data_IF_820992436531
#
_entry.id   IF_820992436531
#
_cell.length_a   1.000
_cell.length_b   1.000
_cell.length_c   1.000
_cell.angle_alpha   90.00
_cell.angle_beta   90.00
_cell.angle_gamma   90.00
#
_symmetry.space_group_name_H-M   'P 1'
#
loop_
_entity.id
_entity.type
_entity.pdbx_description
1 polymer ?
#
# COMPACT_ATOMS: atom_id res chain seq x y z
N UNK A 1 -16.30 -24.34 -3.52
CA UNK A 1 -15.61 -23.40 -2.74
C UNK A 1 -14.84 -22.92 -3.57
N UNK A 2 -14.33 -21.75 -4.25
CA UNK A 2 -13.28 -21.02 -4.57
C UNK A 2 -12.27 -20.64 -3.48
N UNK A 3 -10.89 -21.11 -3.45
CA UNK A 3 -10.20 -20.58 -2.11
C UNK A 3 -10.07 -18.91 -2.21
N UNK A 4 -10.20 -18.26 -1.30
CA UNK A 4 -9.92 -17.28 -0.95
C UNK A 4 -8.45 -16.56 -1.29
N UNK A 5 -8.59 -15.26 -1.63
CA UNK A 5 -7.33 -15.21 -1.72
C UNK A 5 -6.60 -13.62 -1.57
N UNK A 6 -5.61 -13.01 -1.61
CA UNK A 6 -5.62 -12.00 -1.34
C UNK A 6 -4.50 -11.78 -2.20
N UNK A 7 -4.52 -10.56 -3.55
CA UNK A 7 -3.74 -10.12 -5.02
C UNK A 7 -2.77 -8.92 -3.99
N UNK A 8 -1.67 -8.88 -4.47
CA UNK A 8 -0.60 -8.24 -4.03
C UNK A 8 -0.18 -7.64 -5.86
N UNK A 9 -0.35 -6.28 -5.74
CA UNK A 9 0.14 -5.34 -7.08
C UNK A 9 1.67 -5.79 -6.84
N UNK A 10 2.82 -5.63 -7.79
CA UNK A 10 3.93 -5.37 -7.31
C UNK A 10 4.17 -4.14 -8.32
N UNK A 11 4.84 -2.66 -7.84
CA UNK A 11 4.94 -1.37 -8.68
C UNK A 11 6.75 -1.96 -8.25
N UNK A 12 7.50 -2.63 -7.87
CA UNK A 12 8.97 -3.25 -7.91
C UNK A 12 9.56 -3.62 -6.96
N UNK A 13 8.85 -3.30 -5.59
CA UNK A 13 9.75 -2.92 -4.32
C UNK A 13 10.62 -4.26 -4.20
N UNK A 14 11.49 -4.14 -3.63
CA UNK A 14 12.54 -5.20 -3.42
C UNK A 14 11.50 -6.06 -1.92
N UNK A 15 10.69 -5.64 -1.08
CA UNK A 15 9.86 -6.12 -0.18
C UNK A 15 8.58 -6.75 -0.83
N UNK A 16 8.23 -7.00 -2.17
CA UNK A 16 6.98 -7.72 -2.41
C UNK A 16 6.89 -8.89 -1.96
N UNK A 17 7.98 -9.61 -2.35
CA UNK A 17 8.21 -10.99 -1.85
C UNK A 17 7.89 -11.59 -0.58
N UNK A 18 8.40 -10.09 0.38
CA UNK A 18 8.31 -10.28 2.00
C UNK A 18 6.96 -10.43 2.52
N UNK A 19 5.93 -9.56 1.28
CA UNK A 19 4.59 -8.98 2.11
C UNK A 19 3.72 -10.40 1.50
N UNK A 20 3.84 -11.10 0.64
CA UNK A 20 3.56 -11.93 -0.15
C UNK A 20 3.55 -13.53 0.93
N UNK A 21 4.99 -13.69 1.94
CA UNK A 21 5.20 -14.34 2.48
C UNK A 21 4.73 -13.83 3.92
N UNK A 22 4.30 -12.93 4.31
CA UNK A 22 3.97 -12.58 5.38
C UNK A 22 2.35 -12.73 5.21
N UNK A 23 1.27 -12.91 3.88
CA UNK A 23 0.08 -13.16 4.28
C UNK A 23 0.18 -14.62 4.13
N UNK A 24 0.66 -15.29 3.66
CA UNK A 24 0.89 -17.10 3.45
C UNK A 24 1.12 -17.19 5.17
N UNK A 25 2.40 -16.85 5.62
CA UNK A 25 2.46 -17.19 6.99
C UNK A 25 1.12 -16.84 7.98
N UNK A 26 0.19 -16.33 7.63
CA UNK A 26 -1.07 -16.37 8.01
C UNK A 26 -1.99 -17.38 7.62
N UNK A 27 -1.76 -18.71 6.68
CA UNK A 27 -2.31 -19.43 6.13
C UNK A 27 -3.20 -18.93 5.27
N UNK A 28 -3.16 -17.79 4.79
CA UNK A 28 -4.14 -17.01 3.47
C UNK A 28 -3.52 -17.42 2.45
N UNK A 29 -4.00 -17.47 1.29
CA UNK A 29 -3.55 -17.76 -0.09
C UNK A 29 -3.33 -16.18 -0.75
N UNK A 30 -2.23 -16.24 -1.48
CA UNK A 30 -1.89 -15.05 -1.68
C UNK A 30 -0.94 -14.90 -3.21
N UNK A 31 -1.01 -14.38 -4.41
CA UNK A 31 -1.01 -14.17 -5.42
C UNK A 31 -0.02 -13.07 -5.72
N UNK A 32 1.31 -12.60 -6.44
CA UNK A 32 1.59 -11.64 -6.76
C UNK A 32 1.33 -11.70 -8.38
N UNK A 33 1.34 -10.00 -8.85
CA UNK A 33 1.07 -9.56 -10.45
C UNK A 33 1.83 -8.25 -10.42
N UNK A 34 2.37 -8.18 -11.23
CA UNK A 34 2.76 -6.78 -11.92
C UNK A 34 1.91 -5.71 -11.74
N UNK A 35 2.07 -4.81 -11.12
CA UNK A 35 1.10 -3.44 -11.29
C UNK A 35 0.49 -3.30 -12.86
N UNK A 36 0.84 -3.83 -13.93
CA UNK A 36 0.47 -3.53 -15.56
C UNK A 36 -0.70 -4.70 -15.77
N UNK A 37 -0.59 -5.46 -14.96
CA UNK A 37 -1.36 -7.02 -15.33
C UNK A 37 -2.69 -6.78 -15.09
N UNK A 38 -3.51 -6.94 -16.30
CA UNK A 38 -5.19 -6.76 -16.04
C UNK A 38 -5.24 -8.42 -14.99
N UNK A 39 -5.63 -8.19 -13.83
CA UNK A 39 -5.92 -8.91 -13.17
C UNK A 39 -7.23 -8.99 -12.53
N UNK A 40 -8.43 -9.85 -13.05
CA UNK A 40 -9.92 -10.04 -12.59
C UNK A 40 -10.34 -9.95 -10.93
N UNK A 41 -10.59 -8.94 -10.33
CA UNK A 41 -10.91 -9.18 -9.45
C UNK A 41 -12.77 -9.93 -9.16
N UNK A 42 -12.62 -10.82 -8.49
CA UNK A 42 -14.28 -12.18 -8.31
C UNK A 42 -14.03 -12.27 -6.57
N UNK A 43 -14.95 -13.20 -6.55
CA UNK A 43 -15.89 -13.06 -5.16
C UNK A 43 -14.69 -13.55 -4.74
N UNK A 44 -13.64 -14.32 -5.41
CA UNK A 44 -12.49 -15.29 -4.49
C UNK A 44 -11.15 -14.21 -3.83
N UNK A 45 -11.34 -13.23 -4.28
CA UNK A 45 -10.37 -12.30 -3.99
C UNK A 45 -11.09 -11.39 -2.73
N UNK A 46 -10.18 -11.37 -1.44
CA UNK A 46 -10.78 -10.75 -0.30
C UNK A 46 -10.03 -9.08 0.24
N UNK A 47 -9.12 -9.08 -0.79
CA UNK A 47 -8.11 -8.08 -0.33
C UNK A 47 -7.32 -8.21 -1.01
N UNK A 48 -7.03 -6.33 -1.24
CA UNK A 48 -5.93 -6.39 -2.54
C UNK A 48 -5.06 -5.16 -1.40
N UNK A 49 -2.91 -5.84 -2.32
CA UNK A 49 -2.12 -5.09 -1.54
C UNK A 49 -1.58 -4.25 -2.50
N UNK A 50 -1.42 -2.83 -2.05
CA UNK A 50 -0.55 -2.18 -3.31
C UNK A 50 0.83 -1.90 -2.59
N UNK A 51 2.17 -2.86 -3.60
CA UNK A 51 3.19 -2.72 -2.49
C UNK A 51 4.16 -1.48 -2.40
N UNK A 52 5.29 -1.31 -2.16
CA UNK A 52 6.12 -0.27 -2.09
C UNK A 52 6.59 -0.20 -3.71
N UNK A 53 7.99 0.68 -4.16
CA UNK A 53 8.67 1.26 -5.30
C UNK A 53 9.52 2.14 -5.20
N UNK A 54 11.22 1.85 -6.02
CA UNK A 54 12.19 2.76 -5.81
C UNK A 54 11.66 3.86 -6.71
N UNK A 55 9.96 4.24 -7.27
CA UNK A 55 9.95 5.29 -8.13
C UNK A 55 9.08 5.91 -7.33
N UNK A 56 9.32 7.40 -7.54
CA UNK A 56 8.65 8.75 -7.42
C UNK A 56 6.98 8.83 -8.10
N UNK A 57 6.43 8.87 -7.60
CA UNK A 57 4.56 8.22 -7.99
C UNK A 57 4.34 9.77 -8.77
N UNK A 58 5.21 10.96 -9.16
CA UNK A 58 5.13 12.29 -9.66
C UNK A 58 6.20 12.31 -10.87
N UNK A 59 6.73 11.13 -11.14
CA UNK A 59 7.44 10.43 -12.44
C UNK A 59 6.58 10.37 -13.24
N UNK A 60 7.10 10.60 -14.68
CA UNK A 60 5.94 10.34 -15.96
C UNK A 60 5.70 8.92 -16.07
N UNK A 61 6.95 8.37 -15.79
CA UNK A 61 7.07 7.09 -16.12
C UNK A 61 6.74 6.36 -14.86
N UNK A 62 6.12 6.88 -14.04
CA UNK A 62 5.79 5.85 -13.04
C UNK A 62 5.21 4.76 -12.67
N UNK A 63 5.39 3.67 -12.57
CA UNK A 63 4.30 2.62 -12.14
C UNK A 63 3.00 2.67 -12.02
N UNK A 64 1.98 3.06 -13.26
CA UNK A 64 0.79 3.40 -12.62
C UNK A 64 -0.22 1.96 -13.10
N UNK A 65 -0.77 1.11 -12.08
CA UNK A 65 -2.00 0.05 -12.11
C UNK A 65 -3.13 0.80 -12.45
N UNK A 66 -4.24 0.27 -13.34
CA UNK A 66 -5.18 0.31 -14.01
C UNK A 66 -6.25 0.22 -12.51
N UNK A 67 -6.84 1.45 -12.62
CA UNK A 67 -7.77 1.75 -11.29
C UNK A 67 -9.10 0.93 -11.34
N UNK A 68 -9.45 0.69 -12.17
CA UNK A 68 -10.80 -0.72 -12.49
C UNK A 68 -10.88 -1.49 -12.03
N UNK A 69 -10.10 -1.96 -11.34
CA UNK A 69 -9.93 -2.83 -10.15
C UNK A 69 -10.34 -2.48 -8.83
N UNK A 70 -10.05 -1.32 -8.04
CA UNK A 70 -10.05 -0.96 -7.16
C UNK A 70 -12.49 -0.26 -6.61
N UNK A 71 -12.50 -0.43 -8.15
CA UNK A 71 -14.35 0.32 -7.80
C UNK A 71 -15.19 -1.03 -6.95
N UNK A 72 -14.32 -1.91 -6.78
CA UNK A 72 -15.01 -3.10 -5.97
C UNK A 72 -15.25 -3.12 -4.48
N UNK A 73 -16.09 -3.81 -3.79
CA UNK A 73 -16.06 -3.61 -2.41
C UNK A 73 -14.92 -4.26 -1.74
N UNK A 74 -13.68 -4.68 -2.33
CA UNK A 74 -12.92 -5.11 -1.84
C UNK A 74 -11.19 -4.52 -1.17
N UNK A 75 -11.30 -4.87 0.22
CA UNK A 75 -10.34 -3.47 1.03
C UNK A 75 -8.94 -3.45 0.24
N UNK A 76 -8.13 -2.67 0.38
CA UNK A 76 -6.98 -1.96 -0.30
C UNK A 76 -6.10 -1.77 0.99
N UNK A 77 -4.73 -2.33 1.09
CA UNK A 77 -3.53 -2.22 2.13
C UNK A 77 -2.76 -1.38 1.20
N UNK A 78 -2.14 -0.23 1.17
CA UNK A 78 -1.59 0.42 0.46
C UNK A 78 0.30 0.80 1.00
N UNK A 79 1.07 0.05 0.02
CA UNK A 79 2.27 0.42 1.92
C UNK A 79 3.51 1.23 0.50
N UNK A 80 4.16 2.48 1.60
CA UNK A 80 4.94 3.30 0.78
C UNK A 80 4.45 3.88 -0.35
N UNK A 81 5.27 3.78 -1.64
CA UNK A 81 4.47 3.86 -2.89
C UNK A 81 3.19 3.72 -3.45
N UNK A 82 2.76 2.18 -2.82
CA UNK A 82 0.84 2.55 -2.89
C UNK A 82 0.37 3.43 -2.15
N UNK A 83 0.53 3.59 -1.34
CA UNK A 83 -0.05 4.33 -0.32
C UNK A 83 0.26 6.19 -1.07
N UNK A 84 1.44 6.44 -1.14
CA UNK A 84 1.77 7.52 -1.66
C UNK A 84 0.57 7.86 -3.30
N UNK A 85 0.59 6.80 -4.05
CA UNK A 85 -0.40 6.41 -5.73
C UNK A 85 -1.59 6.95 -5.11
N UNK A 86 -2.29 6.49 -4.60
CA UNK A 86 -3.56 6.26 -3.98
C UNK A 86 -3.48 7.58 -3.65
N UNK A 87 -3.36 8.10 -2.48
CA UNK A 87 -3.41 9.73 -2.27
C UNK A 87 -3.25 10.96 -3.10
N UNK A 88 -2.40 10.53 -4.27
CA UNK A 88 -1.96 11.39 -5.49
C UNK A 88 -3.14 11.17 -6.22
N UNK A 89 -4.08 9.92 -6.50
CA UNK A 89 -5.15 9.90 -7.64
C UNK A 89 -5.89 10.21 -6.93
N UNK A 90 -6.27 10.66 -5.90
CA UNK A 90 -7.51 10.57 -5.14
C UNK A 90 -7.51 12.31 -4.69
N UNK A 91 -6.40 13.27 -4.86
CA UNK A 91 -6.54 14.75 -5.07
C UNK A 91 -6.27 15.25 -3.17
N UNK A 92 -5.19 14.25 -3.17
CA UNK A 92 -4.25 14.43 -1.96
C UNK A 92 -2.74 14.98 -3.12
N UNK A 93 -1.55 15.70 -2.46
CA UNK A 93 -0.47 16.48 -2.86
C UNK A 93 0.86 14.93 -2.01
N UNK A 94 1.60 14.76 -2.79
CA UNK A 94 2.63 14.14 -2.83
C UNK A 94 4.03 15.07 -3.13
N UNK A 95 5.09 15.41 -2.01
CA UNK A 95 5.71 15.84 -2.32
C UNK A 95 7.29 15.68 -2.01
N UNK A 96 8.64 16.02 -2.51
CA UNK A 96 9.57 15.50 -2.48
C UNK A 96 9.83 15.81 -0.30
N UNK A 97 10.64 14.38 0.07
CA UNK A 97 10.82 14.92 1.52
C UNK A 97 11.90 15.70 1.46
N UNK A 98 11.63 16.38 2.86
CA UNK A 98 12.95 17.27 2.61
C UNK A 98 14.00 16.44 3.67
N UNK A 99 13.66 15.35 4.36
CA UNK A 99 14.05 14.17 5.45
C UNK A 99 14.57 12.89 4.26
N UNK A 100 15.58 12.56 3.85
CA UNK A 100 15.80 10.87 3.60
C UNK A 100 15.27 10.30 4.71
N UNK A 101 14.21 9.98 5.06
CA UNK A 101 13.65 9.04 6.13
C UNK A 101 13.76 7.23 5.27
N UNK A 102 15.12 7.19 5.23
CA UNK A 102 15.25 5.71 5.12
C UNK A 102 15.88 4.95 6.27
N UNK A 103 15.34 4.16 7.32
CA UNK A 103 15.27 3.28 8.22
C UNK A 103 14.52 3.30 9.82
N UNK A 104 15.05 3.53 10.37
CA UNK A 104 13.69 3.38 11.81
C UNK A 104 13.14 4.65 12.22
N UNK A 105 11.78 4.61 12.59
CA UNK A 105 10.97 5.76 12.97
C UNK A 105 10.42 5.19 13.80
N UNK A 106 9.89 6.25 14.99
CA UNK A 106 8.96 5.73 15.70
C UNK A 106 7.39 6.44 14.89
N UNK A 107 6.52 5.37 15.20
CA UNK A 107 5.40 5.85 14.84
C UNK A 107 4.20 7.27 16.37
N UNK A 108 4.59 7.76 15.59
CA UNK A 108 4.43 9.11 17.10
C UNK A 108 2.89 9.43 17.26
N UNK A 109 2.19 9.01 15.79
CA UNK A 109 0.50 9.48 15.89
C UNK A 109 -0.24 8.47 14.96
N UNK A 110 -1.19 7.87 15.23
CA UNK A 110 -2.33 7.25 14.07
C UNK A 110 -3.37 7.45 15.09
N UNK A 111 -4.37 7.37 14.15
CA UNK A 111 -6.13 7.27 14.83
C UNK A 111 -6.18 5.95 15.40
N UNK A 112 -6.16 5.79 16.63
CA UNK A 112 -6.55 4.44 17.44
C UNK A 112 -7.69 4.00 17.39
N UNK A 113 -8.92 3.96 16.90
CA UNK A 113 -9.96 3.56 16.46
C UNK A 113 -10.31 3.19 15.11
N UNK A 114 -9.08 3.07 14.42
CA UNK A 114 -8.93 2.77 13.24
C UNK A 114 -8.38 0.74 13.41
N UNK A 115 -9.24 0.24 12.73
CA UNK A 115 -8.93 -1.45 12.83
C UNK A 115 -7.85 -1.84 12.01
N UNK A 116 -6.89 -0.96 11.36
CA UNK A 116 -6.01 -1.39 10.68
C UNK A 116 -4.47 -1.75 11.67
N UNK A 117 -4.80 -0.65 13.10
CA UNK A 117 -3.82 -0.44 14.12
C UNK A 117 -4.12 -1.00 15.29
N UNK A 118 -5.28 -1.81 14.97
CA UNK A 118 -5.69 -2.71 16.45
C UNK A 118 -4.53 -3.47 16.93
N UNK A 119 -4.13 -3.68 18.44
CA UNK A 119 -3.36 -3.96 18.93
C UNK A 119 -1.30 -3.45 18.52
N UNK A 120 -1.44 -2.68 17.52
CA UNK A 120 -0.37 -1.46 17.59
C UNK A 120 -0.37 -0.67 19.11
N UNK A 121 0.80 -0.48 19.73
CA UNK A 121 1.41 0.16 20.86
C UNK A 121 1.74 1.78 20.05
N UNK A 122 1.35 3.05 20.78
CA UNK A 122 2.31 4.30 20.27
C UNK A 122 3.45 4.24 20.25
N UNK A 123 4.47 4.77 19.57
CA UNK A 123 5.28 4.71 19.25
C UNK A 123 6.35 3.83 19.24
N UNK A 124 5.50 2.57 18.27
CA UNK A 124 5.97 1.66 17.54
C UNK A 124 7.26 2.02 16.45
N UNK A 125 8.48 1.32 16.50
CA UNK A 125 9.32 1.23 15.64
C UNK A 125 8.51 0.61 14.41
N UNK A 126 8.80 1.52 13.43
CA UNK A 126 8.81 1.27 11.84
C UNK A 126 9.86 1.40 10.93
N UNK A 127 9.62 1.11 10.00
CA UNK A 127 11.17 0.84 8.78
C UNK A 127 10.16 1.80 8.06
N UNK A 128 10.98 3.29 7.55
CA UNK A 128 10.58 4.15 6.89
C UNK A 128 11.38 3.51 5.12
N UNK A 129 10.83 4.10 4.53
CA UNK A 129 11.75 3.70 3.58
C UNK A 129 11.52 4.17 1.79
N UNK A 130 11.10 5.85 1.52
CA UNK A 130 10.78 6.55 0.93
C UNK A 130 11.12 8.32 1.13
N UNK A 131 11.66 8.69 -0.58
CA UNK A 131 11.80 9.82 -0.62
C UNK A 131 11.29 10.97 -0.53
N UNK A 132 9.80 10.47 -0.80
CA UNK A 132 8.37 11.36 -0.68
C UNK A 132 7.70 11.51 0.42
N UNK A 133 6.50 11.76 0.66
CA UNK A 133 5.70 12.18 1.60
C UNK A 133 4.39 12.84 1.20
N UNK A 134 3.72 11.85 1.56
CA UNK A 134 1.83 12.63 1.43
C UNK A 134 1.90 13.87 2.49
N UNK A 135 1.60 15.49 1.90
CA UNK A 135 1.73 16.11 2.30
C UNK A 135 0.43 16.91 2.85
N UNK A 136 -0.36 16.20 1.33
CA UNK A 136 -2.03 16.54 1.74
C UNK A 136 -2.91 15.19 1.56
N UNK A 137 -3.38 14.81 2.57
CA UNK A 137 -4.72 14.10 2.46
C UNK A 137 -5.53 13.60 1.57
N UNK A 138 -6.49 12.86 0.62
CA UNK A 138 -7.54 13.29 0.17
C UNK A 138 -8.76 13.59 1.32
N UNK A 139 -9.66 14.12 0.66
CA UNK A 139 -10.53 15.10 1.92
C UNK A 139 -11.53 13.85 2.25
N UNK A 140 -11.21 12.61 1.99
CA UNK A 140 -12.56 11.20 2.09
C UNK A 140 -11.65 10.41 2.77
N UNK A 141 -10.26 10.58 3.00
CA UNK A 141 -9.60 9.86 4.22
C UNK A 141 -8.80 10.31 5.56
N UNK A 142 -8.64 9.63 6.12
CA UNK A 142 -8.56 9.65 7.88
C UNK A 142 -6.53 9.89 7.85
N UNK A 143 -6.79 10.84 8.92
CA UNK A 143 -4.69 10.24 9.38
C UNK A 143 -4.81 9.39 10.36
#
# INVERSE_FOLDING_TARGET
>A
MKNEKVIIFDFGSQYTQLIARRVRELNIYSEIHPFSKDVVIDDSVKAIILSGSPYSVREDNAPKPSLDCFNQDVPVLAICYGAQFLAHNNGGTVSPSKIREYGRANLSFFDSNSRLFNGVSSNSQVWMSHGDTITKIPESFNL
#
